data_IF_469115986222
#
_entry.id   IF_469115986222
#
_cell.length_a   1.000
_cell.length_b   1.000
_cell.length_c   1.000
_cell.angle_alpha   90.00
_cell.angle_beta   90.00
_cell.angle_gamma   90.00
#
_symmetry.space_group_name_H-M   'P 1'
#
loop_
_entity.id
_entity.type
_entity.pdbx_description
1 polymer ?
#
# COMPACT_ATOMS: atom_id res chain seq x y z
N UNK A 1 5.94 3.79 -11.42
CA UNK A 1 6.03 3.44 -9.58
C UNK A 1 7.17 2.43 -9.87
N UNK A 2 7.70 2.01 -8.44
CA UNK A 2 8.52 0.93 -8.49
C UNK A 2 7.68 0.22 -7.05
N UNK A 3 8.31 -1.46 -7.95
CA UNK A 3 8.10 -2.25 -6.42
C UNK A 3 8.78 -3.26 -6.15
N UNK A 4 8.66 -3.66 -5.17
CA UNK A 4 9.98 -4.62 -4.54
C UNK A 4 8.86 -6.20 -4.56
N UNK A 5 9.52 -7.48 -4.68
CA UNK A 5 8.93 -8.97 -4.40
C UNK A 5 9.75 -9.23 -2.67
N UNK A 6 9.18 -9.49 -1.76
CA UNK A 6 9.56 -10.23 -0.82
C UNK A 6 9.52 -11.83 -1.13
N UNK A 7 9.77 -12.29 -1.32
CA UNK A 7 9.97 -14.05 -2.05
C UNK A 7 10.10 -15.07 -0.66
N UNK A 8 10.39 -14.48 0.68
CA UNK A 8 10.13 -14.83 1.87
C UNK A 8 8.58 -15.18 2.87
N UNK A 9 7.76 -14.08 1.37
CA UNK A 9 6.16 -14.03 2.33
C UNK A 9 5.79 -14.86 0.61
N UNK A 10 6.16 -14.74 0.00
CA UNK A 10 5.57 -15.43 -1.42
C UNK A 10 5.56 -17.23 -1.45
N UNK A 11 3.82 -16.89 -1.27
CA UNK A 11 4.05 -18.88 -1.28
C UNK A 11 3.43 -19.42 -2.54
N UNK A 12 3.48 -18.47 -3.61
CA UNK A 12 3.95 -19.78 -4.86
C UNK A 12 1.80 -19.43 -5.70
N UNK A 13 1.19 -18.71 -5.61
CA UNK A 13 0.02 -18.30 -5.76
C UNK A 13 -0.49 -17.78 -7.17
N UNK A 14 0.78 -17.64 -7.45
CA UNK A 14 0.93 -17.17 -9.04
C UNK A 14 0.38 -16.00 -9.95
N UNK A 15 -0.74 -15.34 -8.95
CA UNK A 15 -1.88 -14.48 -9.09
C UNK A 15 -1.10 -13.59 -9.91
N UNK A 16 -0.07 -12.84 -9.31
CA UNK A 16 0.93 -12.02 -10.38
C UNK A 16 0.75 -11.90 -11.16
N UNK A 17 1.95 -13.24 -11.44
CA UNK A 17 2.40 -13.05 -13.04
C UNK A 17 0.98 -13.43 -14.15
N UNK A 18 -0.46 -13.70 -13.94
CA UNK A 18 -1.49 -13.65 -14.12
C UNK A 18 -1.98 -12.21 -14.61
N UNK A 19 -1.43 -11.15 -13.76
CA UNK A 19 -2.21 -9.95 -13.90
C UNK A 19 -0.98 -9.32 -14.97
N UNK A 20 0.32 -9.34 -13.97
CA UNK A 20 1.45 -9.11 -14.98
C UNK A 20 2.52 -9.92 -15.26
N UNK A 21 2.21 -10.77 -16.65
CA UNK A 21 3.24 -11.58 -17.10
C UNK A 21 4.85 -11.10 -17.47
N UNK A 22 4.86 -9.60 -17.55
CA UNK A 22 5.96 -9.16 -18.11
C UNK A 22 6.92 -8.70 -16.62
N UNK A 23 6.47 -8.59 -15.70
CA UNK A 23 6.80 -8.43 -14.56
C UNK A 23 7.49 -9.49 -13.77
N UNK A 24 6.21 -10.52 -13.69
CA UNK A 24 6.80 -11.79 -12.41
C UNK A 24 6.43 -12.63 -13.14
N UNK A 25 7.49 -13.76 -13.47
CA UNK A 25 8.14 -14.86 -13.42
C UNK A 25 7.92 -15.65 -12.50
N UNK A 26 7.43 -17.20 -13.13
CA UNK A 26 7.33 -18.22 -12.21
C UNK A 26 8.40 -19.32 -12.50
N UNK A 27 8.71 -19.59 -10.96
CA UNK A 27 9.78 -20.98 -11.68
C UNK A 27 8.70 -22.52 -11.58
N UNK A 28 9.51 -23.32 -11.92
CA UNK A 28 9.04 -24.70 -11.69
C UNK A 28 8.37 -25.10 -10.61
N UNK A 29 8.68 -24.57 -9.22
CA UNK A 29 7.31 -24.40 -8.29
C UNK A 29 6.19 -23.62 -8.00
N UNK A 30 6.44 -22.81 -8.77
CA UNK A 30 5.20 -21.85 -8.52
C UNK A 30 5.78 -20.39 -8.08
N UNK A 31 6.81 -20.54 -7.51
CA UNK A 31 6.84 -19.24 -6.81
C UNK A 31 7.30 -17.99 -7.61
N UNK A 32 6.85 -16.90 -7.17
CA UNK A 32 7.20 -15.27 -7.85
C UNK A 32 8.74 -15.49 -8.37
N UNK A 33 9.29 -14.57 -9.12
CA UNK A 33 10.27 -13.91 -9.33
C UNK A 33 9.88 -12.78 -10.44
N UNK A 34 10.28 -11.56 -9.53
CA UNK A 34 10.94 -10.51 -10.24
C UNK A 34 11.45 -9.66 -10.98
N UNK A 35 10.93 -9.56 -12.60
CA UNK A 35 11.85 -9.58 -13.73
C UNK A 35 12.37 -8.26 -13.86
N UNK A 36 13.44 -7.71 -13.73
CA UNK A 36 14.28 -6.16 -14.18
C UNK A 36 14.39 -5.89 -12.40
N UNK A 37 14.62 -4.65 -12.53
CA UNK A 37 14.70 -4.24 -10.92
C UNK A 37 12.88 -3.31 -10.37
N UNK A 38 12.50 -3.62 -11.19
CA UNK A 38 10.76 -3.45 -10.59
C UNK A 38 10.51 -2.18 -10.75
N UNK A 39 10.95 -1.40 -12.05
CA UNK A 39 10.73 -0.43 -12.49
C UNK A 39 9.26 -0.62 -12.95
N UNK A 40 8.79 0.01 -13.28
CA UNK A 40 6.99 -0.27 -13.61
C UNK A 40 6.70 0.97 -14.63
N UNK A 41 6.18 0.67 -15.78
CA UNK A 41 5.44 1.71 -16.70
C UNK A 41 4.77 2.56 -16.57
N UNK A 42 4.54 3.16 -16.91
CA UNK A 42 2.68 4.11 -16.82
C UNK A 42 1.63 3.24 -16.92
N UNK A 43 1.93 2.68 -18.13
CA UNK A 43 1.23 2.07 -18.78
C UNK A 43 0.40 0.65 -18.31
N UNK A 44 1.55 0.11 -17.33
CA UNK A 44 1.61 -1.57 -16.96
C UNK A 44 1.37 -1.10 -15.63
N UNK A 45 0.76 0.12 -14.67
CA UNK A 45 0.59 0.66 -13.52
C UNK A 45 -0.83 -0.59 -12.82
N UNK A 46 -1.53 0.05 -13.89
CA UNK A 46 -2.79 -1.24 -13.36
C UNK A 46 -3.42 -2.33 -13.30
N UNK A 47 -2.07 -3.10 -13.97
CA UNK A 47 -1.54 -3.96 -14.22
C UNK A 47 -0.74 -5.01 -13.14
N UNK A 48 0.26 -4.04 -12.72
CA UNK A 48 0.90 -4.35 -11.19
C UNK A 48 0.54 -4.13 -10.19
N UNK A 49 -0.60 -2.85 -9.82
CA UNK A 49 -1.26 -2.47 -8.77
C UNK A 49 -2.84 -3.81 -8.85
N UNK A 50 -2.93 -4.77 -9.80
CA UNK A 50 -3.60 -5.47 -9.40
C UNK A 50 -2.94 -6.99 -9.22
N UNK A 51 -2.20 -7.15 -9.52
CA UNK A 51 -1.08 -7.62 -8.86
C UNK A 51 -0.76 -7.40 -7.31
N UNK A 52 -0.37 -6.35 -6.97
CA UNK A 52 -0.04 -5.87 -5.48
C UNK A 52 -1.42 -6.21 -5.21
N UNK A 53 -2.36 -6.09 -5.54
CA UNK A 53 -3.81 -5.77 -4.52
C UNK A 53 -4.35 -7.56 -4.16
N UNK A 54 -4.05 -8.12 -5.40
CA UNK A 54 -4.65 -9.37 -5.43
C UNK A 54 -4.07 -10.58 -4.89
N UNK A 55 -2.24 -10.28 -4.40
CA UNK A 55 -1.33 -11.30 -3.47
C UNK A 55 -2.04 -11.75 -2.25
N UNK A 56 -2.56 -12.98 -1.78
CA UNK A 56 -3.10 -13.12 -0.66
C UNK A 56 -2.21 -12.91 0.58
N UNK A 57 -0.97 -13.07 0.21
CA UNK A 57 -0.08 -12.96 0.96
C UNK A 57 0.99 -11.80 1.37
N UNK A 58 0.38 -10.62 0.35
CA UNK A 58 0.82 -9.39 0.33
C UNK A 58 2.54 -9.58 0.06
N UNK A 59 2.74 -10.52 -1.18
CA UNK A 59 3.80 -10.34 -0.90
C UNK A 59 5.00 -9.52 -2.27
N UNK A 60 3.91 -8.56 -2.42
CA UNK A 60 4.23 -7.85 -3.47
C UNK A 60 4.36 -5.97 -2.87
N UNK A 61 5.38 -5.36 -2.79
CA UNK A 61 5.68 -4.17 -2.18
C UNK A 61 5.85 -2.60 -2.78
N UNK A 62 4.83 -1.68 -3.14
CA UNK A 62 5.13 -0.62 -3.32
C UNK A 62 6.13 -0.39 -3.17
N UNK A 63 7.65 0.58 -3.71
CA UNK A 63 8.57 1.12 -3.29
C UNK A 63 7.83 3.13 -3.52
N UNK A 64 7.54 3.87 -2.94
CA UNK A 64 7.01 5.23 -2.84
C UNK A 64 8.30 5.99 -3.07
N UNK A 65 8.27 6.45 -3.32
CA UNK A 65 9.63 7.98 -2.68
C UNK A 65 9.50 8.39 -1.13
N UNK A 66 8.39 8.18 -0.53
CA UNK A 66 8.50 8.53 0.66
C UNK A 66 8.66 7.78 1.51
N UNK A 67 9.61 7.46 2.16
CA UNK A 67 10.70 6.58 3.60
C UNK A 67 9.36 7.12 4.56
N UNK A 68 10.03 6.65 5.39
CA UNK A 68 9.25 6.59 6.33
C UNK A 68 9.29 8.15 7.27
N UNK A 69 9.68 9.18 6.73
CA UNK A 69 9.70 10.46 7.03
C UNK A 69 9.18 11.33 5.26
N UNK A 70 8.48 10.51 4.88
CA UNK A 70 7.67 10.96 3.60
C UNK A 70 7.63 12.65 3.60
N UNK A 71 8.69 13.87 2.90
CA UNK A 71 8.46 15.36 2.89
C UNK A 71 7.88 15.30 4.19
N UNK A 72 8.55 15.73 5.09
CA UNK A 72 7.87 16.30 6.48
C UNK A 72 7.40 17.77 5.54
N UNK A 73 6.84 18.42 5.56
CA UNK A 73 6.15 20.09 4.85
C UNK A 73 7.05 20.68 5.42
N UNK A 74 8.03 21.54 5.14
CA UNK A 74 8.92 22.83 5.66
C UNK A 74 7.85 23.67 5.73
N UNK A 75 7.62 23.28 7.06
CA UNK A 75 6.46 24.72 7.91
C UNK A 75 7.29 26.29 7.25
N UNK A 76 7.07 26.22 5.82
CA UNK A 76 7.06 27.75 5.90
C UNK A 76 5.67 28.47 6.09
N UNK A 77 5.40 28.79 7.68
CA UNK A 77 4.65 30.07 7.95
C UNK A 77 3.31 30.42 7.15
N UNK A 78 2.36 31.14 8.43
CA UNK A 78 1.14 31.27 8.19
C UNK A 78 0.11 30.63 7.59
N UNK A 79 -1.20 30.00 8.64
CA UNK A 79 -1.67 30.47 9.86
C UNK A 79 -2.39 30.13 10.46
N UNK A 80 -2.58 31.08 11.46
CA UNK A 80 -2.73 30.34 12.78
C UNK A 80 -4.25 30.73 12.85
N UNK A 81 -5.08 29.79 12.91
CA UNK A 81 -6.50 29.80 13.84
C UNK A 81 -7.05 27.99 13.73
N UNK A 82 -6.67 28.06 14.93
CA UNK A 82 -7.43 27.00 15.96
C UNK A 82 -8.64 27.26 15.84
N UNK A 83 -9.87 26.33 15.48
CA UNK A 83 -10.92 27.13 16.32
C UNK A 83 -11.58 25.45 17.28
N UNK A 84 -11.59 26.76 18.52
CA UNK A 84 -11.77 26.64 19.36
C UNK A 84 -13.06 25.38 19.33
N UNK A 85 -12.73 24.19 19.79
CA UNK A 85 -14.30 23.39 20.13
C UNK A 85 -14.47 23.67 21.06
N UNK A 86 -15.22 24.14 21.76
CA UNK A 86 -16.49 24.47 22.77
C UNK A 86 -17.99 23.85 22.20
N UNK A 87 -18.31 22.74 22.84
CA UNK A 87 -19.18 22.33 22.89
C UNK A 87 -19.68 21.55 24.12
N UNK A 88 -19.63 22.08 25.30
CA UNK A 88 -20.31 21.48 26.26
C UNK A 88 -21.97 20.65 26.28
N UNK A 89 -21.73 19.40 25.83
CA UNK A 89 -22.98 18.60 26.05
C UNK A 89 -23.12 17.09 26.16
N UNK A 90 -22.08 16.68 27.38
CA UNK A 90 -21.98 15.44 27.82
C UNK A 90 -23.47 15.11 28.62
N UNK A 91 -24.62 14.59 28.18
CA UNK A 91 -25.33 14.28 28.41
C UNK A 91 -25.26 12.66 28.69
N UNK A 92 -24.79 11.98 29.32
CA UNK A 92 -24.97 10.95 29.53
C UNK A 92 -26.41 9.97 30.15
N UNK A 93 -27.41 9.56 28.80
CA UNK A 93 -28.51 8.86 29.09
C UNK A 93 -28.23 7.61 29.86
N UNK A 94 -28.22 7.51 31.13
CA UNK A 94 -28.15 6.52 31.93
C UNK A 94 -29.56 6.13 31.74
N UNK A 95 -30.11 5.38 30.71
CA UNK A 95 -31.91 4.30 30.63
C UNK A 95 -31.19 2.88 30.57
N UNK A 96 -30.64 2.39 32.28
CA UNK A 96 -30.55 0.88 32.18
C UNK A 96 -30.86 0.43 33.35
N UNK A 97 -32.16 0.97 33.99
CA UNK A 97 -32.85 0.35 34.36
C UNK A 97 -34.16 0.12 34.18
N UNK A 98 -34.58 -0.85 33.84
CA UNK A 98 -35.27 -1.88 34.60
C UNK A 98 -35.85 -3.00 33.92
#
# INVERSE_FOLDING_TARGET
>A
MKIKLDRTLCDGFGICAKHAPGYFSLDDWGYASLIGDGTVSESDRDAVMRALLDCPVHAIIELGEHGPLGRLPTADAADTTEPHLASENSEAISEFVR
#
